data_IF_039711353733
#
_entry.id   IF_039711353733
#
_cell.length_a   1.000
_cell.length_b   1.000
_cell.length_c   1.000
_cell.angle_alpha   90.00
_cell.angle_beta   90.00
_cell.angle_gamma   90.00
#
_symmetry.space_group_name_H-M   'P 1'
#
loop_
_entity.id
_entity.type
_entity.pdbx_description
1 polymer ?
#
# COMPACT_ATOMS: atom_id res chain seq x y z
N UNK A 1 4.32 -29.88 18.47
CA UNK A 1 5.12 -28.71 17.30
C UNK A 1 4.20 -27.55 17.89
N UNK A 2 5.21 -26.42 18.30
CA UNK A 2 4.43 -25.54 18.64
C UNK A 2 4.13 -24.15 17.48
N UNK A 3 2.78 -24.58 17.16
CA UNK A 3 2.12 -23.98 15.91
C UNK A 3 1.79 -22.18 16.73
N UNK A 4 1.31 -22.53 17.94
CA UNK A 4 0.83 -21.08 18.57
C UNK A 4 1.99 -20.60 18.15
N UNK A 5 3.19 -20.37 18.88
CA UNK A 5 4.00 -19.17 18.55
C UNK A 5 4.65 -18.73 17.00
N UNK A 6 4.51 -19.57 16.28
CA UNK A 6 4.41 -19.16 14.74
C UNK A 6 3.54 -18.61 14.38
N UNK A 7 1.92 -18.76 14.27
CA UNK A 7 0.67 -17.79 14.11
C UNK A 7 1.20 -16.55 14.59
N UNK A 8 1.66 -16.48 16.09
CA UNK A 8 1.73 -15.30 16.67
C UNK A 8 2.35 -14.45 15.94
N UNK A 9 3.87 -15.43 14.97
CA UNK A 9 4.99 -14.49 14.73
C UNK A 9 4.34 -13.49 13.42
N UNK A 10 3.25 -14.28 13.04
CA UNK A 10 3.05 -14.54 11.33
C UNK A 10 1.75 -13.03 11.37
N UNK A 11 0.98 -13.02 12.59
CA UNK A 11 -0.08 -11.97 12.59
C UNK A 11 1.02 -10.61 13.31
N UNK A 12 2.00 -10.55 14.24
CA UNK A 12 2.87 -9.44 14.18
C UNK A 12 3.35 -8.75 13.29
N UNK A 13 4.13 -9.86 12.16
CA UNK A 13 5.05 -9.45 11.16
C UNK A 13 4.01 -8.87 10.04
N UNK A 14 2.51 -9.40 10.28
CA UNK A 14 1.72 -8.92 9.07
C UNK A 14 1.40 -7.47 9.55
N UNK A 15 1.12 -7.29 10.67
CA UNK A 15 0.82 -5.87 11.36
C UNK A 15 1.76 -4.67 11.02
N UNK A 16 3.10 -5.36 11.23
CA UNK A 16 4.49 -4.60 11.44
C UNK A 16 4.85 -4.23 9.89
N UNK A 17 3.93 -4.95 9.09
CA UNK A 17 4.21 -5.28 7.19
C UNK A 17 3.34 -3.59 6.88
N UNK A 18 2.20 -3.77 7.59
CA UNK A 18 1.27 -2.99 7.38
C UNK A 18 1.75 -1.45 7.71
N UNK A 19 1.92 -1.43 8.46
CA UNK A 19 2.68 -0.27 9.32
C UNK A 19 3.56 0.41 8.69
N UNK A 20 4.92 -0.23 8.03
CA UNK A 20 5.72 -0.38 6.93
C UNK A 20 5.13 0.12 5.78
N UNK A 21 4.23 0.20 5.01
CA UNK A 21 3.51 0.03 4.03
C UNK A 21 2.98 1.30 4.08
N UNK A 22 2.33 1.45 5.16
CA UNK A 22 1.42 2.60 5.36
C UNK A 22 2.55 3.72 5.39
N UNK A 23 3.41 3.60 6.29
CA UNK A 23 4.49 5.17 6.36
C UNK A 23 5.51 5.10 4.74
N UNK A 24 5.89 4.23 4.26
CA UNK A 24 6.28 4.46 2.88
C UNK A 24 5.65 4.70 1.57
N UNK A 25 4.14 4.70 2.00
CA UNK A 25 3.30 5.30 1.23
C UNK A 25 2.92 6.90 1.38
N UNK A 26 2.98 6.91 2.79
CA UNK A 26 2.85 8.56 2.76
C UNK A 26 4.32 9.54 2.75
N UNK A 27 4.86 8.94 2.28
CA UNK A 27 6.36 9.81 1.87
C UNK A 27 5.98 10.16 0.16
N UNK A 28 4.53 9.65 -0.28
CA UNK A 28 4.88 9.42 -1.91
C UNK A 28 5.99 9.60 -3.45
N UNK A 29 6.67 9.01 -2.90
CA UNK A 29 8.02 8.86 -3.39
C UNK A 29 7.51 7.56 -4.44
N UNK A 30 6.33 7.40 -4.93
CA UNK A 30 6.38 6.06 -5.70
C UNK A 30 5.34 4.95 -4.83
N UNK A 31 4.91 4.29 -5.48
CA UNK A 31 4.24 2.93 -4.70
C UNK A 31 4.33 1.75 -5.58
N UNK A 32 5.17 0.75 -4.83
CA UNK A 32 5.28 -0.63 -5.64
C UNK A 32 4.23 -1.28 -6.97
N UNK A 33 4.18 -2.22 -7.58
CA UNK A 33 3.10 -2.15 -8.55
C UNK A 33 2.29 -2.67 -8.41
N UNK A 34 2.36 -3.48 -6.92
CA UNK A 34 1.15 -3.86 -6.28
C UNK A 34 0.47 -3.43 -5.62
N UNK A 35 1.19 -2.40 -5.27
CA UNK A 35 0.67 -1.35 -4.15
C UNK A 35 -0.01 -0.26 -5.13
N UNK A 36 0.53 0.57 -5.78
CA UNK A 36 -0.31 0.95 -7.00
C UNK A 36 -1.24 0.59 -7.50
N UNK A 37 -0.92 -0.71 -7.94
CA UNK A 37 -2.69 -1.53 -8.25
C UNK A 37 -4.04 -1.36 -6.99
N UNK A 38 -3.30 -1.42 -5.91
CA UNK A 38 -4.56 -1.42 -4.65
C UNK A 38 -4.41 -0.07 -4.77
N UNK A 39 -4.09 1.01 -4.83
CA UNK A 39 -4.71 2.62 -4.83
C UNK A 39 -4.89 3.12 -6.26
N UNK A 40 -5.00 2.98 -7.72
CA UNK A 40 -5.52 2.88 -8.57
C UNK A 40 -6.74 2.19 -8.93
N UNK A 41 -7.02 1.36 -8.42
CA UNK A 41 -7.77 0.40 -8.04
C UNK A 41 -9.23 1.22 -6.97
N UNK A 42 -8.43 1.74 -5.85
CA UNK A 42 -9.52 2.23 -4.65
C UNK A 42 -9.80 3.83 -5.29
N UNK A 43 -9.11 4.25 -6.28
CA UNK A 43 -9.18 5.56 -6.70
C UNK A 43 -10.55 5.34 -7.62
N UNK A 44 -10.40 3.97 -8.59
CA UNK A 44 -11.74 3.94 -9.43
C UNK A 44 -12.84 3.49 -8.27
N UNK A 45 -12.91 3.27 -7.54
CA UNK A 45 -13.68 2.39 -6.32
C UNK A 45 -13.91 3.26 -5.19
N UNK A 46 -14.42 4.73 -5.62
CA UNK A 46 -14.26 5.10 -3.78
C UNK A 46 -15.52 5.09 -2.60
N UNK A 47 -15.96 4.14 -3.31
CA UNK A 47 -16.93 3.28 -2.22
C UNK A 47 -16.46 1.95 -1.28
N UNK A 48 -15.13 1.52 -2.12
CA UNK A 48 -14.94 0.11 -1.74
C UNK A 48 -13.75 0.44 -0.33
N UNK A 49 -13.65 -0.19 0.16
CA UNK A 49 -12.77 -0.15 1.14
C UNK A 49 -11.38 -1.15 0.46
N UNK A 50 -10.84 -0.49 0.63
CA UNK A 50 -8.81 -0.68 0.25
C UNK A 50 -8.25 -1.79 0.61
N UNK A 51 -8.71 -2.51 1.75
CA UNK A 51 -8.46 -3.50 2.76
C UNK A 51 -9.17 -4.61 1.74
N UNK A 52 -10.47 -4.65 1.09
CA UNK A 52 -10.92 -5.65 0.13
C UNK A 52 -10.37 -5.54 -1.42
N UNK A 53 -9.84 -4.22 -1.75
CA UNK A 53 -9.40 -4.77 -2.95
C UNK A 53 -7.80 -5.28 -3.05
N UNK A 54 -7.10 -5.20 -1.50
CA UNK A 54 -6.20 -5.79 -1.39
C UNK A 54 -6.15 -7.23 -0.75
N UNK A 55 -7.42 -7.57 -0.30
CA UNK A 55 -7.31 -8.63 -0.26
C UNK A 55 -8.05 -9.73 -1.95
N UNK A 56 -8.29 -9.06 -2.79
CA UNK A 56 -8.76 -9.59 -3.68
C UNK A 56 -7.74 -9.56 -4.77
N UNK A 57 -6.64 -8.71 -4.37
CA UNK A 57 -5.35 -8.76 -5.37
C UNK A 57 -4.62 -9.91 -4.65
N UNK A 58 -4.48 -10.21 -3.49
CA UNK A 58 -3.90 -11.34 -2.76
C UNK A 58 -4.42 -12.49 -2.96
N UNK A 59 -5.86 -12.34 -3.20
CA UNK A 59 -6.67 -13.74 -3.04
C UNK A 59 -6.44 -14.23 -5.05
N UNK A 60 -6.47 -13.71 -5.54
CA UNK A 60 -6.04 -13.88 -7.25
C UNK A 60 -4.69 -13.97 -7.61
N UNK A 61 -3.84 -13.78 -6.79
CA UNK A 61 -2.27 -13.91 -7.14
C UNK A 61 -2.08 -15.76 -6.77
N UNK A 62 -2.79 -15.58 -5.23
CA UNK A 62 -2.90 -16.95 -4.65
C UNK A 62 -3.45 -17.56 -5.68
N UNK A 63 -4.72 -17.40 -6.19
CA UNK A 63 -5.16 -18.97 -7.30
C UNK A 63 -4.66 -18.69 -8.50
N UNK A 64 -4.14 -17.65 -8.85
CA UNK A 64 -2.85 -18.30 -10.23
C UNK A 64 -1.94 -19.20 -9.73
N UNK A 65 -1.53 -18.80 -8.76
CA UNK A 65 0.19 -19.37 -8.08
C UNK A 65 -0.53 -20.81 -7.94
N UNK A 66 -1.53 -20.99 -7.24
CA UNK A 66 -1.72 -22.49 -7.24
C UNK A 66 -2.03 -23.07 -8.05
N UNK A 67 -3.19 -22.34 -9.28
CA UNK A 67 -3.33 -23.37 -10.76
C UNK A 67 -1.71 -23.40 -10.93
N UNK A 68 -0.95 -22.77 -10.71
CA UNK A 68 0.20 -23.14 -11.63
C UNK A 68 1.56 -23.84 -10.61
N UNK A 69 0.47 -24.63 -10.09
CA UNK A 69 1.64 -25.44 -9.05
C UNK A 69 2.16 -25.32 -7.82
N UNK A 70 1.77 -23.92 -7.29
CA UNK A 70 2.62 -23.70 -6.01
C UNK A 70 1.84 -24.09 -4.94
N UNK A 71 2.28 -24.36 -3.52
CA UNK A 71 1.91 -24.95 -2.73
C UNK A 71 1.31 -24.01 -1.70
N UNK A 72 0.01 -24.15 -1.31
CA UNK A 72 -0.14 -22.87 -0.64
C UNK A 72 -0.58 -23.42 0.79
N UNK A 73 0.15 -23.12 1.97
CA UNK A 73 0.14 -23.90 3.20
C UNK A 73 -0.80 -22.91 4.16
N UNK A 74 -1.03 -23.32 4.71
CA UNK A 74 -2.34 -22.71 5.97
C UNK A 74 -1.79 -21.39 6.29
N UNK A 75 -0.50 -20.97 6.58
CA UNK A 75 -0.16 -19.93 6.91
C UNK A 75 -0.21 -18.61 5.50
N UNK A 76 -0.07 -19.26 4.20
CA UNK A 76 -0.65 -18.52 3.49
C UNK A 76 -2.07 -17.89 3.27
N UNK A 77 -2.76 -19.16 3.25
CA UNK A 77 -4.52 -19.02 3.36
C UNK A 77 -5.21 -17.93 5.01
N UNK A 78 -3.84 -18.20 6.13
CA UNK A 78 -4.50 -17.32 7.05
C UNK A 78 -4.07 -15.43 6.54
N UNK A 79 -2.87 -15.74 5.99
CA UNK A 79 -2.14 -14.45 5.22
C UNK A 79 -3.11 -14.06 4.69
N UNK A 80 -3.85 -14.32 3.46
CA UNK A 80 -4.39 -13.47 2.34
C UNK A 80 -5.82 -13.00 3.07
N UNK A 81 -6.37 -13.79 3.82
CA UNK A 81 -7.65 -13.67 4.95
C UNK A 81 -7.39 -12.59 5.71
N UNK A 82 -6.34 -12.31 6.20
CA UNK A 82 -5.80 -11.23 7.67
C UNK A 82 -5.21 -10.35 7.27
N UNK A 83 -4.59 -9.88 6.17
CA UNK A 83 -3.66 -8.45 5.45
C UNK A 83 -4.93 -8.03 4.90
N UNK A 84 -5.77 -8.47 4.36
CA UNK A 84 -7.18 -7.49 4.23
C UNK A 84 -7.85 -6.61 4.92
N UNK A 85 -8.44 -7.63 6.46
CA UNK A 85 -8.82 -7.10 7.42
C UNK A 85 -8.26 -6.14 8.12
N UNK A 86 -6.66 -6.45 8.41
CA UNK A 86 -5.44 -5.47 8.83
C UNK A 86 -5.49 -4.26 8.26
N UNK A 87 -5.34 -4.46 7.01
CA UNK A 87 -4.91 -2.99 5.90
C UNK A 87 -6.20 -2.18 6.42
N UNK A 88 -7.16 -2.95 6.22
CA UNK A 88 -8.42 -1.98 6.68
C UNK A 88 -8.84 -1.21 7.92
N UNK A 89 -8.04 -2.20 8.61
CA UNK A 89 -7.71 -1.22 10.11
C UNK A 89 -6.77 -0.73 10.73
N UNK A 90 -5.85 -0.62 10.23
CA UNK A 90 -4.68 0.23 10.53
C UNK A 90 -5.14 1.64 9.03
N UNK A 91 -5.97 1.59 7.91
CA UNK A 91 -6.05 2.93 7.54
C UNK A 91 -7.47 3.59 8.36
N UNK A 92 -8.00 2.45 9.37
CA UNK A 92 -9.15 3.51 9.96
C UNK A 92 -9.01 4.00 11.07
N UNK A 93 -7.70 3.66 11.54
CA UNK A 93 -7.23 3.50 12.77
C UNK A 93 -6.31 4.99 12.46
N UNK A 94 -5.60 5.25 11.68
CA UNK A 94 -4.95 6.60 11.23
C UNK A 94 -5.75 7.34 10.51
N UNK A 95 -6.89 7.15 10.58
CA UNK A 95 -7.61 8.25 9.75
C UNK A 95 -6.84 8.70 8.46
N UNK A 96 -6.56 7.66 7.54
CA UNK A 96 -5.71 8.22 6.36
C UNK A 96 -6.32 7.49 5.47
N UNK A 97 -6.09 8.83 4.41
CA UNK A 97 -7.17 9.19 3.29
C UNK A 97 -5.41 8.72 1.98
N UNK A 98 -5.76 7.61 1.76
CA UNK A 98 -4.81 6.84 1.17
C UNK A 98 -5.49 6.81 -0.66
N UNK A 99 -6.86 7.77 -0.30
CA UNK A 99 -6.97 8.12 -1.57
C UNK A 99 -6.47 9.49 -2.08
N UNK A 100 -6.06 10.08 -1.04
CA UNK A 100 -5.46 11.62 -0.78
C UNK A 100 -4.87 11.56 -1.01
N UNK A 101 -3.82 10.81 -1.33
CA UNK A 101 -2.45 10.40 -2.03
C UNK A 101 -2.26 10.69 -3.26
N UNK A 102 -2.17 12.20 -3.54
CA UNK A 102 -2.26 12.68 -4.79
C UNK A 102 -0.18 11.96 -5.09
N UNK A 103 -0.18 11.09 -5.76
CA UNK A 103 1.25 10.69 -6.19
C UNK A 103 1.41 11.74 -7.22
N UNK A 104 2.24 12.53 -6.41
CA UNK A 104 2.93 13.81 -7.07
C UNK A 104 3.78 12.86 -8.26
N UNK A 105 3.15 13.03 -9.79
CA UNK A 105 3.53 13.07 -11.02
C UNK A 105 5.01 13.41 -10.87
N UNK A 106 6.24 12.59 -12.10
CA UNK A 106 7.54 13.16 -11.98
C UNK A 106 7.00 14.14 -12.80
N UNK A 107 6.18 14.55 -13.76
CA UNK A 107 5.70 16.13 -14.28
C UNK A 107 5.73 17.04 -13.05
N UNK A 108 4.91 17.16 -11.96
CA UNK A 108 4.47 17.83 -10.87
C UNK A 108 6.11 18.05 -10.16
N UNK A 109 7.06 17.36 -10.04
CA UNK A 109 8.20 17.59 -9.43
C UNK A 109 9.20 18.54 -10.27
N UNK A 110 9.13 17.97 -11.82
CA UNK A 110 10.12 18.84 -12.42
C UNK A 110 9.51 20.24 -12.71
N UNK A 111 7.76 20.56 -12.45
CA UNK A 111 7.38 21.76 -12.63
C UNK A 111 7.82 22.75 -11.50
N UNK A 112 8.23 21.95 -10.21
CA UNK A 112 8.16 22.42 -9.00
C UNK A 112 9.61 22.67 -9.11
N UNK A 113 10.19 21.81 -9.59
CA UNK A 113 12.15 21.89 -9.85
C UNK A 113 12.71 23.62 -10.83
N UNK A 114 11.58 23.12 -11.83
CA UNK A 114 11.45 24.41 -12.60
C UNK A 114 11.30 25.56 -12.27
N UNK A 115 10.16 26.04 -10.94
CA UNK A 115 9.91 27.51 -10.76
C UNK A 115 10.67 27.20 -9.76
N UNK A 116 11.28 26.56 -8.70
CA UNK A 116 12.36 26.81 -7.99
C UNK A 116 13.06 27.45 -8.41
N UNK A 117 14.16 27.06 -9.63
CA UNK A 117 15.07 27.42 -10.28
C UNK A 117 14.69 28.47 -11.49
N UNK A 118 13.36 29.06 -11.61
CA UNK A 118 13.21 30.39 -12.37
C UNK A 118 13.17 31.66 -11.34
N UNK A 119 12.51 31.21 -9.87
CA UNK A 119 12.65 31.95 -8.52
C UNK A 119 14.31 32.70 -8.06
N UNK A 120 15.46 31.24 -8.51
CA UNK A 120 16.21 31.49 -8.19
C UNK A 120 17.16 32.77 -8.93
N UNK A 121 16.86 32.29 -10.03
CA UNK A 121 17.20 32.96 -11.35
C UNK A 121 16.60 34.26 -11.67
N UNK A 122 15.28 34.52 -10.91
CA UNK A 122 15.14 35.75 -10.51
C UNK A 122 15.29 37.05 -9.08
N UNK A 123 16.10 36.16 -8.38
CA UNK A 123 16.70 36.76 -7.48
C UNK A 123 15.13 37.14 -5.75
N UNK A 124 13.98 36.37 -6.50
CA UNK A 124 12.84 36.69 -5.24
C UNK A 124 12.87 35.85 -4.19
N UNK A 125 13.09 35.84 -3.01
CA UNK A 125 12.96 35.38 -1.79
C UNK A 125 11.30 34.39 -1.67
N UNK A 126 11.54 32.92 -1.25
CA UNK A 126 10.51 32.07 -1.62
C UNK A 126 9.83 32.32 -0.22
N UNK A 127 8.45 33.15 -0.44
CA UNK A 127 7.22 33.10 0.83
C UNK A 127 6.60 31.51 0.99
#
# INVERSE_FOLDING_TARGET
>A
QKFFPGVLMLIAGQILSCIASYLYISVGLGAGPRDSLMIGLGKKFPNTPIGIVRGSIEATVLLIGWLLGAKVGLGTVIYVFSIGFLLQTIFKLFKFDVKSVAHESVFDTINIFKKIHEAKLNGDEIQ
#
